data_IF_006856728146
#
_entry.id   IF_006856728146
#
_cell.length_a   1.000
_cell.length_b   1.000
_cell.length_c   1.000
_cell.angle_alpha   90.00
_cell.angle_beta   90.00
_cell.angle_gamma   90.00
#
_symmetry.space_group_name_H-M   'P 1'
#
loop_
_entity.id
_entity.type
_entity.pdbx_description
1 polymer ?
#
# COMPACT_ATOMS: atom_id res chain seq x y z
N UNK A 1 -10.89 16.62 -16.91
CA UNK A 1 -9.93 16.11 -17.51
C UNK A 1 -9.56 15.65 -16.36
N UNK A 2 -9.66 14.88 -16.04
CA UNK A 2 -9.02 14.08 -14.60
C UNK A 2 -7.30 13.72 -15.02
N UNK A 3 -6.05 14.23 -14.94
CA UNK A 3 -4.81 14.13 -14.73
C UNK A 3 -4.58 12.82 -13.22
N UNK A 4 -4.62 11.74 -13.98
CA UNK A 4 -4.40 10.47 -12.73
C UNK A 4 -2.71 10.72 -12.95
N UNK A 5 -2.70 11.24 -12.14
CA UNK A 5 -0.70 11.15 -11.99
C UNK A 5 -0.69 9.81 -11.32
N UNK A 6 -0.45 9.08 -12.17
CA UNK A 6 0.59 7.78 -11.86
C UNK A 6 1.54 8.36 -11.18
N UNK A 7 1.80 8.15 -9.82
CA UNK A 7 3.41 8.21 -9.30
C UNK A 7 3.85 6.97 -9.65
N UNK A 8 4.91 7.47 -10.64
CA UNK A 8 5.79 6.38 -10.77
C UNK A 8 7.02 6.28 -9.70
N UNK A 9 7.02 5.22 -9.02
CA UNK A 9 7.81 5.01 -8.35
C UNK A 9 9.33 4.98 -8.77
N UNK A 10 10.21 6.07 -8.45
CA UNK A 10 11.58 6.21 -8.99
C UNK A 10 12.33 5.41 -8.77
N UNK A 11 13.22 4.94 -9.63
CA UNK A 11 14.33 4.14 -9.54
C UNK A 11 15.01 4.25 -8.33
N UNK A 12 15.28 2.70 -7.85
CA UNK A 12 16.06 3.28 -6.36
C UNK A 12 17.79 3.36 -6.77
N UNK A 13 18.35 3.53 -5.99
CA UNK A 13 19.80 3.90 -6.24
C UNK A 13 20.02 3.39 -6.09
N UNK A 14 21.61 2.56 -6.91
CA UNK A 14 22.37 1.69 -6.23
C UNK A 14 23.28 1.37 -5.14
N UNK A 15 23.19 -0.09 -4.29
CA UNK A 15 23.39 -0.50 -2.69
C UNK A 15 22.37 0.26 -2.09
N UNK A 16 20.85 0.46 -2.56
CA UNK A 16 19.90 0.79 -1.52
C UNK A 16 19.23 -0.65 -1.03
N UNK A 17 19.39 -0.64 0.46
CA UNK A 17 18.32 -1.80 1.40
C UNK A 17 16.59 -1.64 0.80
N UNK A 18 16.25 -2.32 -0.08
CA UNK A 18 14.65 -2.26 -0.39
C UNK A 18 13.99 -3.79 0.05
N UNK A 19 12.98 -3.20 -0.13
CA UNK A 19 11.86 -4.34 -0.62
C UNK A 19 10.44 -4.53 -1.75
N UNK A 20 10.63 -5.23 -2.50
CA UNK A 20 9.99 -5.51 -3.56
C UNK A 20 9.04 -6.34 -3.33
N UNK A 21 7.75 -6.33 -3.86
CA UNK A 21 6.47 -7.05 -4.04
C UNK A 21 6.35 -7.15 -5.18
N UNK A 22 6.25 -8.57 -5.76
CA UNK A 22 5.98 -8.75 -7.41
C UNK A 22 5.21 -10.33 -7.21
N UNK A 23 5.69 -10.97 -8.21
CA UNK A 23 5.20 -12.29 -8.61
C UNK A 23 6.52 -13.43 -8.82
N UNK A 24 6.78 -14.18 -8.09
CA UNK A 24 8.62 -15.30 -8.55
C UNK A 24 8.86 -15.66 -9.83
N UNK A 25 8.80 -15.20 -10.72
CA UNK A 25 9.26 -15.85 -12.13
C UNK A 25 10.80 -15.98 -12.61
N UNK A 26 10.72 -16.90 -13.60
CA UNK A 26 11.69 -17.62 -14.07
C UNK A 26 11.71 -17.51 -15.51
N UNK A 27 12.99 -17.14 -15.60
CA UNK A 27 12.73 -16.56 -17.38
C UNK A 27 14.35 -17.58 -17.20
N UNK A 28 13.65 -17.87 -19.57
CA UNK A 28 14.42 -18.57 -20.05
C UNK A 28 15.45 -17.74 -21.26
N UNK A 29 16.81 -17.52 -21.09
CA UNK A 29 17.11 -16.39 -21.65
C UNK A 29 18.38 -17.48 -22.51
N UNK A 30 19.22 -16.08 -24.26
CA UNK A 30 20.34 -16.85 -24.33
C UNK A 30 21.73 -17.08 -23.68
N UNK A 31 22.27 -17.74 -23.29
CA UNK A 31 24.14 -17.46 -22.53
C UNK A 31 25.22 -17.71 -23.54
N UNK A 32 25.81 -18.41 -23.16
CA UNK A 32 27.27 -18.37 -24.17
C UNK A 32 26.89 -19.29 -25.35
N UNK A 33 28.11 -18.93 -26.24
CA UNK A 33 29.06 -17.88 -26.37
C UNK A 33 28.78 -16.91 -26.48
N UNK A 34 27.80 -16.56 -27.11
CA UNK A 34 27.40 -15.69 -28.01
C UNK A 34 26.21 -14.33 -27.43
N UNK A 35 24.85 -14.82 -26.35
CA UNK A 35 24.43 -14.13 -25.97
C UNK A 35 22.96 -13.84 -26.86
N UNK A 36 23.10 -14.25 -28.17
CA UNK A 36 21.67 -13.67 -29.18
C UNK A 36 20.91 -14.76 -29.24
N UNK A 37 20.96 -15.74 -29.55
CA UNK A 37 19.76 -16.88 -29.77
C UNK A 37 20.29 -18.24 -29.28
N UNK A 38 19.19 -18.63 -27.99
CA UNK A 38 18.99 -20.23 -27.96
C UNK A 38 18.77 -20.73 -29.24
N UNK A 39 18.23 -20.31 -30.18
CA UNK A 39 17.76 -21.26 -31.10
C UNK A 39 19.08 -21.66 -32.25
N UNK A 40 19.86 -20.01 -32.39
CA UNK A 40 21.44 -19.98 -32.79
C UNK A 40 22.36 -20.92 -32.52
N UNK A 41 22.22 -21.72 -31.37
CA UNK A 41 23.16 -22.47 -30.63
C UNK A 41 23.75 -21.86 -29.07
N UNK A 42 23.36 -21.17 -28.62
CA UNK A 42 23.49 -20.50 -27.75
C UNK A 42 23.05 -20.82 -26.67
N UNK A 43 23.89 -21.09 -25.45
CA UNK A 43 22.74 -22.02 -23.78
C UNK A 43 21.68 -21.42 -23.37
N UNK A 44 21.11 -22.22 -22.96
CA UNK A 44 19.79 -21.75 -22.64
C UNK A 44 20.00 -21.75 -21.25
N UNK A 45 20.04 -20.38 -20.45
CA UNK A 45 20.21 -19.95 -19.18
C UNK A 45 18.78 -19.61 -18.58
N UNK A 46 18.35 -20.18 -17.13
CA UNK A 46 17.22 -20.12 -16.43
C UNK A 46 17.75 -18.77 -15.14
N UNK A 47 17.04 -18.31 -15.25
CA UNK A 47 17.27 -17.13 -14.08
C UNK A 47 16.14 -16.75 -13.62
N UNK A 48 16.16 -16.43 -12.15
CA UNK A 48 14.86 -16.02 -11.18
C UNK A 48 15.04 -14.65 -11.22
N UNK A 49 13.57 -14.00 -11.50
CA UNK A 49 13.13 -12.63 -11.78
C UNK A 49 12.17 -12.32 -10.48
N UNK A 50 12.07 -11.02 -9.88
CA UNK A 50 10.47 -10.36 -9.41
C UNK A 50 9.54 -10.02 -10.50
N UNK A 51 8.78 -10.39 -11.12
CA UNK A 51 7.95 -9.22 -11.56
C UNK A 51 6.96 -8.68 -10.81
N UNK A 52 7.39 -7.17 -10.68
CA UNK A 52 7.29 -6.11 -9.86
C UNK A 52 5.52 -5.80 -10.19
N UNK A 53 4.81 -5.88 -9.17
CA UNK A 53 3.32 -5.45 -9.16
C UNK A 53 3.48 -3.71 -9.66
N UNK A 54 4.45 -3.40 -9.35
CA UNK A 54 4.24 -1.65 -9.39
C UNK A 54 5.83 -1.41 -10.26
N UNK A 55 5.67 -1.25 -11.28
CA UNK A 55 6.60 -1.19 -12.26
C UNK A 55 7.86 0.35 -11.73
N UNK A 56 9.06 0.73 -12.03
CA UNK A 56 9.47 1.77 -11.29
C UNK A 56 10.33 2.37 -12.97
N UNK A 57 10.36 3.75 -13.04
CA UNK A 57 11.15 4.41 -14.13
C UNK A 57 12.49 4.90 -13.58
N UNK A 58 13.56 4.62 -14.48
CA UNK A 58 14.88 4.18 -14.50
C UNK A 58 15.37 5.34 -15.62
N UNK A 59 16.01 6.32 -15.07
CA UNK A 59 16.48 7.45 -15.94
C UNK A 59 18.28 6.65 -16.20
N UNK A 60 18.60 5.71 -16.68
CA UNK A 60 19.47 5.22 -16.52
C UNK A 60 20.12 5.46 -18.23
N UNK A 61 21.28 5.97 -18.66
CA UNK A 61 21.77 6.60 -19.53
C UNK A 61 21.23 6.90 -20.50
N UNK A 62 20.39 7.70 -20.56
CA UNK A 62 19.61 9.45 -21.42
C UNK A 62 18.23 8.32 -21.72
N UNK A 63 17.66 7.55 -21.88
CA UNK A 63 16.51 6.78 -21.78
C UNK A 63 15.73 6.94 -20.66
N UNK A 64 14.13 7.12 -20.43
CA UNK A 64 13.64 6.81 -19.66
C UNK A 64 12.97 5.21 -19.96
N UNK A 65 13.58 4.53 -19.08
CA UNK A 65 13.07 3.15 -18.99
C UNK A 65 12.03 2.31 -17.96
N UNK A 66 11.03 1.82 -18.06
CA UNK A 66 10.12 1.35 -17.26
C UNK A 66 10.73 -0.12 -16.54
N UNK A 67 11.14 -0.32 -15.63
CA UNK A 67 11.29 -1.46 -15.27
C UNK A 67 10.36 -2.45 -14.28
N UNK A 68 9.78 -3.63 -15.55
CA UNK A 68 8.61 -4.24 -15.02
C UNK A 68 9.42 -5.27 -14.05
N UNK A 69 10.64 -6.30 -14.58
CA UNK A 69 11.02 -7.61 -13.71
C UNK A 69 12.69 -7.05 -13.65
N UNK A 70 12.72 -7.72 -12.03
CA UNK A 70 13.91 -7.32 -11.70
C UNK A 70 14.66 -8.89 -11.43
N UNK A 71 16.30 -9.20 -11.77
CA UNK A 71 16.74 -10.21 -11.84
C UNK A 71 17.34 -10.02 -10.14
N UNK A 72 16.66 -11.30 -9.86
CA UNK A 72 17.26 -11.86 -8.72
C UNK A 72 18.74 -12.73 -7.95
N UNK A 73 19.42 -12.15 -7.93
CA UNK A 73 20.93 -13.26 -7.62
C UNK A 73 21.23 -13.07 -6.20
N UNK A 74 21.10 -14.40 -5.97
CA UNK A 74 21.25 -15.47 -4.60
C UNK A 74 22.48 -15.46 -4.28
N UNK A 75 23.24 -14.26 -3.29
CA UNK A 75 24.34 -14.55 -2.52
C UNK A 75 24.76 -15.79 -1.72
N UNK A 76 25.86 -16.58 -1.54
CA UNK A 76 26.06 -17.32 -0.53
C UNK A 76 25.17 -17.62 0.70
N UNK A 77 25.53 -16.09 1.19
CA UNK A 77 25.37 -15.75 2.32
C UNK A 77 23.58 -15.13 2.80
N UNK A 78 22.81 -15.44 1.67
CA UNK A 78 21.71 -15.18 1.90
C UNK A 78 20.40 -15.77 2.94
N UNK A 79 19.44 -15.39 3.53
CA UNK A 79 18.84 -16.23 4.58
C UNK A 79 17.77 -17.10 3.48
N UNK A 80 17.78 -16.70 2.40
CA UNK A 80 16.51 -17.33 1.44
C UNK A 80 18.21 -18.18 0.32
N UNK A 81 17.89 -19.35 -0.12
CA UNK A 81 18.77 -19.96 -0.71
C UNK A 81 17.84 -19.71 -2.54
N UNK A 82 18.95 -19.86 -3.47
CA UNK A 82 17.59 -20.03 -4.81
C UNK A 82 16.59 -21.29 -4.90
N UNK A 83 17.17 -22.93 -4.29
CA UNK A 83 16.70 -23.54 -3.95
C UNK A 83 15.50 -23.29 -3.19
N UNK A 84 15.50 -22.57 -2.49
CA UNK A 84 14.72 -22.36 -1.36
C UNK A 84 13.48 -21.55 -2.19
N UNK A 85 13.66 -20.89 -2.49
CA UNK A 85 13.12 -19.41 -3.66
C UNK A 85 12.05 -20.51 -4.69
N UNK A 86 12.55 -21.72 -5.12
CA UNK A 86 11.61 -22.13 -6.07
C UNK A 86 10.41 -22.80 -5.70
N UNK A 87 10.28 -23.05 -4.70
CA UNK A 87 9.04 -23.11 -3.73
C UNK A 87 7.70 -22.15 -4.05
N UNK A 88 7.99 -21.04 -4.25
CA UNK A 88 7.03 -20.13 -4.28
C UNK A 88 7.67 -19.52 -5.68
N UNK A 89 7.60 -20.74 -6.99
CA UNK A 89 7.84 -19.87 -8.04
C UNK A 89 6.20 -19.91 -8.53
N UNK A 90 6.01 -18.90 -8.96
CA UNK A 90 5.05 -18.41 -9.40
C UNK A 90 3.70 -18.00 -8.56
N UNK A 91 4.36 -17.37 -7.34
CA UNK A 91 3.99 -17.28 -6.61
C UNK A 91 3.99 -15.58 -6.09
N UNK A 92 3.10 -14.81 -5.47
CA UNK A 92 3.36 -13.86 -4.73
C UNK A 92 4.32 -13.55 -3.90
N UNK A 93 5.13 -12.82 -3.84
CA UNK A 93 6.32 -12.70 -3.07
C UNK A 93 6.50 -11.45 -2.42
N UNK A 94 7.58 -11.15 -1.40
CA UNK A 94 8.27 -10.26 -0.99
C UNK A 94 9.18 -10.44 -1.08
N UNK A 95 10.34 -9.62 -2.24
CA UNK A 95 12.17 -9.79 -1.92
C UNK A 95 12.71 -8.49 -1.32
N UNK A 96 13.69 -8.88 0.13
CA UNK A 96 14.46 -8.07 0.61
C UNK A 96 15.69 -7.98 0.07
N UNK A 97 16.63 -7.21 -0.55
CA UNK A 97 17.83 -7.05 -0.95
C UNK A 97 18.54 -6.04 -1.15
N UNK A 98 19.40 -6.11 -1.77
CA UNK A 98 20.32 -4.55 -2.40
C UNK A 98 20.30 -4.31 -4.15
N UNK A 99 20.20 -3.14 -4.32
CA UNK A 99 19.72 -2.85 -5.39
C UNK A 99 21.04 -2.72 -6.11
N UNK A 100 21.42 -3.31 -7.34
CA UNK A 100 22.55 -3.14 -8.47
C UNK A 100 22.05 -2.90 -9.81
N UNK A 101 23.01 -2.02 -10.14
CA UNK A 101 22.79 -1.71 -11.95
C UNK A 101 23.44 -3.00 -12.36
N UNK A 102 22.84 -2.95 -13.79
CA UNK A 102 23.13 -4.25 -14.80
C UNK A 102 24.85 -3.65 -14.94
N UNK A 103 25.55 -4.14 -14.71
CA UNK A 103 27.39 -3.46 -14.80
C UNK A 103 27.59 -4.15 -16.15
N UNK A 104 27.54 -5.55 -16.45
CA UNK A 104 27.82 -6.68 -17.39
C UNK A 104 26.81 -7.23 -18.49
N UNK A 105 27.30 -7.55 -19.73
CA UNK A 105 26.58 -8.00 -20.76
C UNK A 105 25.81 -9.38 -20.36
N UNK A 106 25.69 -9.82 -19.09
CA UNK A 106 25.76 -10.77 -18.94
C UNK A 106 24.28 -10.87 -17.67
N UNK A 107 23.57 -9.68 -17.48
CA UNK A 107 22.73 -9.26 -16.96
C UNK A 107 21.68 -9.13 -17.64
N UNK A 108 20.10 -9.25 -17.41
CA UNK A 108 19.14 -9.42 -18.15
C UNK A 108 18.12 -8.56 -18.26
N UNK A 109 18.25 -7.56 -16.79
CA UNK A 109 16.75 -6.39 -16.62
C UNK A 109 18.18 -5.31 -16.09
N UNK A 110 17.87 -4.17 -16.14
CA UNK A 110 18.87 -3.15 -16.06
C UNK A 110 19.30 -2.65 -14.57
N UNK A 111 17.77 -2.98 -14.13
CA UNK A 111 18.03 -3.16 -12.54
C UNK A 111 17.85 -5.04 -12.04
N UNK A 112 18.52 -5.27 -10.88
CA UNK A 112 18.76 -6.59 -9.98
C UNK A 112 18.54 -6.09 -8.61
N UNK A 113 18.44 -7.58 -8.26
CA UNK A 113 18.72 -7.47 -6.45
C UNK A 113 19.24 -8.54 -6.02
N UNK A 114 20.10 -8.13 -5.57
CA UNK A 114 21.21 -9.09 -4.09
C UNK A 114 20.50 -9.45 -3.22
N UNK A 115 19.56 -10.81 -3.38
CA UNK A 115 18.55 -11.32 -2.42
C UNK A 115 19.42 -11.25 -0.98
N UNK A 116 18.71 -10.80 0.05
CA UNK A 116 18.40 -11.19 1.35
C UNK A 116 18.09 -12.62 1.49
N UNK A 117 16.58 -12.35 1.81
CA UNK A 117 15.29 -12.95 2.09
C UNK A 117 14.46 -12.60 1.17
N UNK A 118 13.44 -13.71 0.85
CA UNK A 118 12.30 -14.24 -0.02
C UNK A 118 11.26 -14.71 0.74
N UNK A 119 9.87 -13.99 0.87
CA UNK A 119 8.79 -14.50 2.08
C UNK A 119 7.30 -14.32 0.91
N UNK A 120 6.51 -15.49 1.10
CA UNK A 120 5.16 -15.76 0.49
C UNK A 120 4.55 -14.65 1.13
N UNK A 121 3.69 -14.19 0.12
CA UNK A 121 2.50 -13.97 0.32
C UNK A 121 1.30 -14.67 0.48
N UNK A 122 0.61 -14.71 1.20
CA UNK A 122 -0.57 -16.36 1.29
C UNK A 122 -1.64 -15.35 0.31
N UNK A 123 -2.36 -16.14 -0.83
CA UNK A 123 -3.16 -15.84 -1.89
C UNK A 123 -4.87 -15.52 -1.04
N UNK A 124 -4.72 -16.91 -0.21
CA UNK A 124 -5.88 -17.22 0.47
C UNK A 124 -5.98 -17.03 1.93
N UNK A 125 -6.59 -16.31 2.44
CA UNK A 125 -6.53 -16.33 4.00
C UNK A 125 -7.47 -17.48 4.53
N UNK A 126 -6.76 -18.33 5.51
CA UNK A 126 -7.68 -18.81 6.30
C UNK A 126 -8.64 -18.28 7.40
N UNK A 127 -9.23 -18.94 7.74
CA UNK A 127 -9.95 -18.21 9.27
C UNK A 127 -9.12 -18.21 10.28
N UNK A 128 -8.50 -19.05 10.56
CA UNK A 128 -7.26 -18.62 11.49
C UNK A 128 -6.20 -17.87 11.03
N UNK A 129 -5.67 -17.84 9.95
CA UNK A 129 -5.21 -16.38 9.64
C UNK A 129 -5.99 -15.01 9.68
N UNK A 130 -7.05 -14.91 9.28
CA UNK A 130 -7.69 -14.03 9.35
C UNK A 130 -8.32 -13.51 10.77
N UNK A 131 -8.21 -14.72 11.69
CA UNK A 131 -8.38 -14.48 13.17
C UNK A 131 -7.00 -13.67 13.85
N UNK A 132 -5.72 -14.33 13.51
CA UNK A 132 -4.77 -13.81 13.53
C UNK A 132 -4.08 -12.39 13.22
N UNK A 133 -4.63 -12.28 12.17
CA UNK A 133 -4.59 -10.51 11.47
C UNK A 133 -4.79 -9.68 12.56
N UNK A 134 -6.43 -10.06 13.11
CA UNK A 134 -7.31 -8.79 14.02
C UNK A 134 -6.72 -8.96 15.01
N UNK A 135 -5.91 -10.07 15.76
CA UNK A 135 -5.42 -9.82 16.97
C UNK A 135 -4.22 -9.15 16.81
N UNK A 136 -2.96 -9.54 15.75
CA UNK A 136 -2.46 -8.11 15.61
C UNK A 136 -2.71 -7.11 15.07
N UNK A 137 -3.85 -6.91 14.52
CA UNK A 137 -4.47 -5.47 14.12
C UNK A 137 -4.97 -4.81 15.93
N UNK A 138 -5.25 -5.27 16.79
CA UNK A 138 -5.49 -4.80 18.32
C UNK A 138 -4.17 -4.53 18.50
N UNK A 139 -2.93 -5.59 18.64
CA UNK A 139 -1.62 -4.58 18.59
C UNK A 139 -1.13 -3.44 18.22
N UNK A 140 -1.13 -3.15 17.44
CA UNK A 140 -1.41 -2.31 16.13
C UNK A 140 -2.19 -1.10 16.61
N UNK A 141 -3.36 -1.37 17.05
CA UNK A 141 -4.08 -0.10 17.23
C UNK A 141 -3.79 0.43 18.75
N UNK A 142 -3.43 -0.51 19.79
CA UNK A 142 -2.42 0.01 21.02
C UNK A 142 -1.62 0.46 20.79
N UNK A 143 -0.24 0.47 20.13
CA UNK A 143 0.56 0.48 19.33
C UNK A 143 0.46 2.50 19.15
N UNK A 144 -1.15 2.64 18.42
CA UNK A 144 -1.25 3.63 18.06
C UNK A 144 -1.80 4.60 19.14
N UNK A 145 -2.89 3.87 19.92
CA UNK A 145 -2.75 4.84 20.98
C UNK A 145 -1.98 5.17 22.19
N UNK A 146 -0.98 4.39 22.55
CA UNK A 146 0.40 4.89 23.04
C UNK A 146 1.48 5.73 22.51
N UNK A 147 1.00 5.99 20.61
CA UNK A 147 2.08 6.69 20.01
C UNK A 147 3.47 6.13 19.70
N UNK A 148 3.46 4.78 19.53
CA UNK A 148 4.85 3.87 19.89
C UNK A 148 5.30 3.90 18.64
N UNK A 149 6.09 5.06 17.79
CA UNK A 149 6.52 5.39 16.79
C UNK A 149 7.60 4.25 16.30
N UNK A 150 8.65 3.48 17.02
CA UNK A 150 9.22 2.01 16.33
C UNK A 150 8.40 1.02 16.60
N UNK A 151 7.50 0.78 17.43
CA UNK A 151 6.95 -0.55 17.22
C UNK A 151 5.64 -0.10 16.17
N UNK A 152 4.90 0.82 15.89
CA UNK A 152 4.12 0.92 14.91
C UNK A 152 5.16 0.90 13.30
N UNK A 153 6.49 1.15 13.30
CA UNK A 153 7.06 1.25 12.06
C UNK A 153 7.54 -0.14 11.68
N UNK A 154 7.35 -1.26 12.69
CA UNK A 154 7.63 -1.76 12.45
C UNK A 154 6.27 -3.20 11.38
N UNK A 155 5.48 -2.30 11.38
CA UNK A 155 4.40 -2.58 10.64
C UNK A 155 4.32 -2.41 9.58
N UNK A 156 5.45 -1.60 9.04
CA UNK A 156 5.59 -0.92 7.62
C UNK A 156 6.40 -1.48 6.71
N UNK A 157 5.82 -2.26 5.55
CA UNK A 157 7.18 -2.68 5.24
C UNK A 157 7.35 -1.22 3.65
N UNK A 158 8.88 -1.20 4.29
CA UNK A 158 9.37 -0.01 2.86
C UNK A 158 9.59 -0.40 1.56
N UNK A 159 10.02 0.49 0.96
CA UNK A 159 8.99 1.35 0.30
C UNK A 159 7.59 1.31 0.38
N UNK A 160 6.30 1.96 1.00
CA UNK A 160 5.09 1.62 1.00
C UNK A 160 4.88 1.90 -0.21
N UNK A 161 4.19 0.68 -0.79
CA UNK A 161 3.17 1.00 -2.34
C UNK A 161 2.42 1.83 -2.05
N UNK A 162 1.65 2.38 -3.02
CA UNK A 162 1.00 3.66 -3.68
C UNK A 162 1.47 4.88 -3.22
N UNK A 163 0.04 5.52 -2.35
CA UNK A 163 0.32 6.85 -2.39
C UNK A 163 0.42 6.93 -0.63
N UNK A 164 1.28 8.38 -0.32
CA UNK A 164 1.40 8.67 0.67
C UNK A 164 0.29 10.00 1.62
N UNK A 165 -0.91 10.55 0.49
CA UNK A 165 -1.78 11.19 0.87
C UNK A 165 -3.16 11.14 2.02
N UNK A 166 -3.09 9.85 2.39
CA UNK A 166 -3.53 9.32 3.76
C UNK A 166 -2.70 9.40 4.88
N UNK A 167 -1.52 9.71 4.56
CA UNK A 167 -0.01 9.60 5.55
C UNK A 167 0.39 11.00 5.60
N UNK A 168 0.30 11.55 4.75
CA UNK A 168 1.25 13.08 4.47
C UNK A 168 0.47 13.47 3.58
N UNK A 169 -0.53 15.07 4.26
CA UNK A 169 -1.67 15.25 3.50
C UNK A 169 -0.84 16.13 2.38
N UNK A 170 -1.31 15.82 1.42
CA UNK A 170 -1.31 16.13 -0.37
C UNK A 170 -0.26 17.95 -0.60
N UNK A 171 -1.15 18.68 0.27
CA UNK A 171 -0.86 20.40 0.40
C UNK A 171 0.32 20.75 0.75
N UNK A 172 1.25 19.83 1.31
CA UNK A 172 2.60 20.30 1.97
C UNK A 172 4.11 20.33 0.64
N UNK A 173 4.22 21.58 0.25
CA UNK A 173 5.15 21.46 -1.06
C UNK A 173 6.38 20.88 -0.92
N UNK A 174 7.06 19.73 0.17
CA UNK A 174 8.11 18.88 0.21
C UNK A 174 7.44 17.69 0.76
N UNK A 175 6.26 17.30 -0.24
CA UNK A 175 5.79 15.84 -0.23
C UNK A 175 6.59 14.87 -0.80
N UNK A 176 7.16 13.57 -0.03
CA UNK A 176 7.83 12.83 -0.97
C UNK A 176 6.75 12.01 -1.28
N UNK A 177 7.32 11.45 -2.64
CA UNK A 177 6.93 10.45 -3.45
C UNK A 177 6.25 9.09 -3.12
N UNK A 178 7.22 8.87 -2.57
CA UNK A 178 7.38 7.52 -1.62
C UNK A 178 7.45 7.17 -0.07
N UNK A 179 6.88 6.69 0.77
CA UNK A 179 7.47 6.31 2.28
C UNK A 179 8.00 5.44 2.35
N UNK A 180 9.51 6.00 1.96
CA UNK A 180 10.86 4.96 2.55
C UNK A 180 10.80 5.47 4.24
N UNK A 181 11.90 4.38 5.02
CA UNK A 181 11.95 4.27 5.94
C UNK A 181 12.10 5.58 6.83
N UNK A 182 13.52 6.51 6.02
CA UNK A 182 13.95 7.35 6.65
C UNK A 182 12.57 8.55 6.24
N UNK A 183 11.56 8.54 5.60
CA UNK A 183 10.62 9.36 5.54
C UNK A 183 9.91 9.25 6.27
N UNK A 184 9.20 7.91 6.88
CA UNK A 184 8.99 7.39 8.19
C UNK A 184 9.36 8.10 8.80
N UNK A 185 10.63 8.15 9.53
CA UNK A 185 11.31 8.37 10.47
C UNK A 185 10.88 10.17 10.92
N UNK A 186 11.31 10.83 9.74
CA UNK A 186 11.12 12.25 9.65
C UNK A 186 9.52 12.50 10.24
N UNK A 187 8.69 12.16 9.33
CA UNK A 187 7.26 12.76 9.53
C UNK A 187 6.46 11.69 10.90
N UNK A 188 7.54 10.35 11.36
CA UNK A 188 6.32 9.71 12.56
C UNK A 188 5.36 9.99 13.03
N UNK A 189 5.05 11.71 13.28
CA UNK A 189 4.55 12.01 14.03
C UNK A 189 3.07 12.67 13.45
N UNK A 190 3.61 12.87 12.08
CA UNK A 190 2.25 13.13 11.19
C UNK A 190 1.83 11.90 11.04
N UNK A 191 2.07 10.79 10.65
CA UNK A 191 1.61 9.32 9.71
C UNK A 191 1.18 8.80 11.58
N UNK A 192 1.56 9.19 12.58
CA UNK A 192 0.82 8.28 13.49
C UNK A 192 -0.50 8.66 13.60
N UNK A 193 -0.17 10.31 13.90
CA UNK A 193 -1.66 11.46 13.55
C UNK A 193 -2.87 10.99 12.54
N UNK A 194 -2.63 10.58 11.34
CA UNK A 194 -3.17 10.39 10.25
C UNK A 194 -4.12 9.37 10.62
N UNK A 195 -3.00 7.73 10.80
CA UNK A 195 -3.41 6.64 11.79
C UNK A 195 -4.66 6.66 12.61
N UNK A 196 -4.70 7.91 13.53
CA UNK A 196 -5.17 7.46 14.48
C UNK A 196 -7.04 7.16 14.52
N UNK A 197 -7.81 7.17 13.46
CA UNK A 197 -9.25 7.11 13.09
C UNK A 197 -9.03 5.28 13.02
N UNK A 198 -8.18 4.44 12.85
CA UNK A 198 -7.89 3.28 13.01
C UNK A 198 -8.07 2.18 13.84
N UNK A 199 -7.37 3.45 14.86
CA UNK A 199 -7.24 3.00 16.46
C UNK A 199 -8.62 3.23 17.42
N UNK A 200 -9.79 3.34 16.03
CA UNK A 200 -11.14 3.47 17.09
C UNK A 200 -12.24 2.77 16.23
N UNK A 201 -11.69 1.72 15.31
CA UNK A 201 -12.45 1.09 15.03
C UNK A 201 -12.44 -0.21 15.94
N UNK A 202 -13.82 -0.77 16.00
CA UNK A 202 -14.05 -2.33 16.84
C UNK A 202 -13.57 -3.47 16.10
N UNK A 203 -12.59 -4.18 16.43
CA UNK A 203 -12.74 -5.21 15.88
C UNK A 203 -12.99 -6.59 17.12
N UNK A 204 -13.32 -7.84 16.59
CA UNK A 204 -13.36 -8.76 17.58
C UNK A 204 -12.97 -10.05 16.68
N UNK A 205 -11.80 -10.82 17.04
CA UNK A 205 -10.86 -11.49 16.63
C UNK A 205 -11.80 -13.27 16.31
N UNK A 206 -12.87 -13.35 17.38
CA UNK A 206 -13.34 -14.45 17.60
C UNK A 206 -14.62 -14.66 17.08
N UNK A 207 -15.05 -14.05 16.09
CA UNK A 207 -16.08 -14.19 15.27
C UNK A 207 -15.59 -13.28 14.09
N UNK A 208 -14.55 -12.24 13.99
CA UNK A 208 -14.21 -12.39 12.73
C UNK A 208 -15.01 -11.20 12.33
N UNK A 209 -15.69 -10.02 13.27
CA UNK A 209 -15.94 -8.38 12.65
C UNK A 209 -15.05 -7.54 12.83
N UNK A 210 -15.54 -6.37 12.17
CA UNK A 210 -15.19 -5.54 11.97
C UNK A 210 -16.28 -4.13 12.09
N UNK A 211 -16.61 -3.61 13.15
CA UNK A 211 -17.38 -2.39 12.76
C UNK A 211 -16.74 -1.40 12.87
N UNK A 212 -17.74 -0.58 11.99
CA UNK A 212 -17.40 1.02 11.36
C UNK A 212 -17.56 1.66 13.42
N UNK A 213 -16.19 2.51 12.91
CA UNK A 213 -16.51 3.50 13.80
C UNK A 213 -16.78 5.01 12.81
N UNK A 214 -17.63 5.79 13.42
CA UNK A 214 -18.57 6.60 13.28
C UNK A 214 -18.78 8.07 13.80
N UNK A 215 -18.21 9.06 13.67
CA UNK A 215 -18.26 10.32 14.30
C UNK A 215 -19.41 11.38 13.37
N UNK A 216 -20.95 11.41 14.13
CA UNK A 216 -21.38 11.90 12.71
C UNK A 216 -21.50 13.35 12.82
N UNK A 217 -21.62 13.87 12.34
CA UNK A 217 -21.55 15.29 11.92
C UNK A 217 -22.75 16.29 12.03
N UNK A 218 -23.83 15.56 12.11
CA UNK A 218 -25.36 16.23 12.67
C UNK A 218 -25.46 15.52 14.19
N UNK A 219 -26.20 16.60 14.20
CA UNK A 219 -26.76 16.19 16.20
C UNK A 219 -28.03 15.16 15.94
N UNK A 220 -28.26 14.79 16.91
CA UNK A 220 -29.55 13.52 16.83
C UNK A 220 -30.31 14.21 16.35
N UNK A 221 -31.07 15.70 16.81
CA UNK A 221 -32.20 15.68 16.64
C UNK A 221 -32.23 16.18 15.10
N UNK A 222 -30.99 16.87 14.73
CA UNK A 222 -30.60 17.32 12.96
C UNK A 222 -30.87 15.91 12.01
N UNK A 223 -30.82 14.76 12.55
CA UNK A 223 -30.14 13.48 11.88
C UNK A 223 -31.92 13.08 11.54
N UNK A 224 -32.70 13.39 12.48
CA UNK A 224 -34.21 13.52 12.18
C UNK A 224 -35.46 13.89 11.20
N UNK A 225 -34.05 15.28 10.97
CA UNK A 225 -35.06 16.18 9.76
C UNK A 225 -34.86 15.68 8.55
N UNK A 226 -35.71 16.08 8.04
CA UNK A 226 -36.27 16.00 6.21
C UNK A 226 -34.87 16.46 5.73
N UNK A 227 -34.03 15.89 4.74
CA UNK A 227 -33.39 16.49 3.72
C UNK A 227 -34.17 16.49 2.12
N UNK A 228 -33.78 17.87 1.37
CA UNK A 228 -34.14 18.00 0.54
C UNK A 228 -32.83 18.50 -0.46
N UNK A 229 -32.19 18.25 -1.13
CA UNK A 229 -30.97 18.41 -2.76
C UNK A 229 -31.75 19.69 -3.41
N UNK A 230 -30.83 20.69 -3.83
CA UNK A 230 -31.78 21.96 -4.45
C UNK A 230 -30.83 21.81 -5.39
N UNK A 231 -31.00 21.10 -6.88
CA UNK A 231 -29.95 20.84 -8.11
C UNK A 231 -29.66 22.58 -8.63
N UNK A 232 -30.22 22.84 -8.24
CA UNK A 232 -30.06 25.02 -8.87
C UNK A 232 -28.63 25.05 -8.09
N UNK A 233 -28.59 25.03 -7.33
CA UNK A 233 -27.67 25.54 -6.17
C UNK A 233 -26.32 24.83 -5.50
N UNK A 234 -26.99 23.57 -5.76
CA UNK A 234 -26.04 22.04 -5.65
C UNK A 234 -26.17 22.06 -4.19
N UNK A 235 -27.08 22.68 -3.17
CA UNK A 235 -26.76 22.68 -1.92
C UNK A 235 -28.11 21.38 -1.02
N UNK A 236 -27.91 21.15 -0.09
CA UNK A 236 -29.21 20.49 0.68
C UNK A 236 -29.87 21.87 1.59
N UNK A 237 -31.05 21.44 1.72
CA UNK A 237 -31.66 22.24 2.83
C UNK A 237 -32.97 21.56 3.54
N UNK A 238 -33.30 21.87 4.92
CA UNK A 238 -34.89 21.16 5.57
C UNK A 238 -35.60 21.99 5.14
N UNK A 239 -36.70 22.35 5.95
CA UNK A 239 -37.75 22.93 6.17
C UNK A 239 -38.43 22.91 7.34
N UNK A 240 -38.38 23.75 8.53
CA UNK A 240 -38.63 24.03 9.41
C UNK A 240 -39.65 25.47 9.83
N UNK A 241 -40.49 25.04 10.33
CA UNK A 241 -41.73 26.03 9.97
C UNK A 241 -41.89 26.79 9.42
N UNK A 242 -42.09 26.33 8.20
CA UNK A 242 -42.25 26.58 6.65
C UNK A 242 -40.70 27.96 6.34
N UNK A 243 -39.95 27.76 6.61
CA UNK A 243 -38.76 28.42 6.88
C UNK A 243 -37.97 27.98 5.95
N UNK A 244 -36.82 27.64 4.93
CA UNK A 244 -35.97 27.28 4.09
C UNK A 244 -34.58 27.52 4.99
N UNK A 245 -34.01 26.24 5.52
CA UNK A 245 -32.61 26.34 6.43
C UNK A 245 -31.44 25.59 5.16
N UNK A 246 -30.98 26.42 4.76
CA UNK A 246 -29.56 26.39 4.05
C UNK A 246 -28.09 24.82 4.77
N UNK A 247 -28.22 23.64 3.86
CA UNK A 247 -27.16 22.99 5.03
C UNK A 247 -25.54 23.17 4.04
N UNK A 248 -24.67 24.13 4.92
CA UNK A 248 -23.48 23.71 4.30
C UNK A 248 -22.68 22.48 5.25
N UNK A 249 -22.95 21.75 4.55
CA UNK A 249 -22.29 20.28 4.36
C UNK A 249 -21.80 19.56 5.91
N UNK A 250 -21.96 18.12 6.53
CA UNK A 250 -21.92 17.64 7.29
C UNK A 250 -21.56 15.83 7.18
N UNK A 251 -20.10 16.08 6.75
CA UNK A 251 -19.45 14.81 6.24
C UNK A 251 -19.15 13.93 7.81
N UNK A 252 -19.65 12.54 7.94
CA UNK A 252 -19.43 11.77 8.98
C UNK A 252 -17.97 11.38 8.74
N UNK A 253 -17.39 11.62 9.73
CA UNK A 253 -15.73 10.90 10.08
C UNK A 253 -16.31 9.56 10.28
N UNK A 254 -15.88 8.42 9.34
CA UNK A 254 -15.96 7.44 9.17
C UNK A 254 -15.01 6.44 9.28
N UNK A 255 -14.63 5.47 9.83
CA UNK A 255 -13.19 4.70 9.44
C UNK A 255 -13.93 3.62 9.78
N UNK A 256 -13.65 2.42 8.52
CA UNK A 256 -14.20 0.73 9.06
C UNK A 256 -12.83 -0.19 7.77
N UNK A 257 -13.07 -0.99 8.17
CA UNK A 257 -12.68 -2.42 7.04
C UNK A 257 -12.90 -3.46 6.80
N UNK A 258 -12.49 -4.57 6.36
CA UNK A 258 -12.88 -5.67 5.37
C UNK A 258 -11.73 -6.79 5.04
N UNK A 259 -12.13 -7.97 4.95
CA UNK A 259 -11.39 -9.14 4.71
C UNK A 259 -11.50 -9.28 2.58
N UNK A 260 -10.10 -9.30 2.15
CA UNK A 260 -10.29 -9.56 0.45
C UNK A 260 -10.11 -10.92 0.95
N UNK A 261 -9.36 -11.57 -0.44
CA UNK A 261 -8.83 -12.92 -0.29
C UNK A 261 -7.49 -13.05 0.46
N UNK A 262 -6.58 -12.04 0.75
CA UNK A 262 -5.41 -11.76 0.92
C UNK A 262 -5.04 -11.18 2.04
N UNK A 263 -6.02 -10.12 1.84
CA UNK A 263 -5.34 -9.02 2.59
C UNK A 263 -6.44 -8.31 3.62
N UNK A 264 -6.59 -7.75 4.89
CA UNK A 264 -7.19 -7.05 5.54
C UNK A 264 -7.06 -5.39 5.76
N UNK A 265 -7.74 -4.52 4.60
CA UNK A 265 -8.05 -3.29 4.33
C UNK A 265 -9.22 -2.81 5.35
N UNK A 266 -8.39 -1.47 5.61
CA UNK A 266 -9.09 -0.45 6.23
C UNK A 266 -8.96 0.65 5.92
N UNK A 267 -10.38 1.66 5.74
CA UNK A 267 -10.61 2.41 5.11
C UNK A 267 -11.44 3.83 5.94
N UNK A 268 -10.58 5.29 6.11
CA UNK A 268 -10.69 6.09 6.77
C UNK A 268 -11.28 7.17 5.51
N UNK A 269 -12.69 7.59 5.87
CA UNK A 269 -12.89 9.19 5.00
C UNK A 269 -12.04 10.08 5.59
N UNK A 270 -12.04 11.15 4.86
CA UNK A 270 -11.39 12.74 5.20
C UNK A 270 -12.18 13.13 6.46
N UNK A 271 -11.18 14.07 6.79
CA UNK A 271 -12.02 15.13 8.02
C UNK A 271 -13.42 15.26 7.26
N UNK A 272 -14.24 15.88 8.07
CA UNK A 272 -15.39 16.93 7.51
C UNK A 272 -15.11 17.58 7.12
N UNK A 273 -15.43 17.95 5.68
CA UNK A 273 -15.41 19.06 4.90
C UNK A 273 -16.78 19.35 4.12
N UNK A 274 -17.01 20.97 4.55
CA UNK A 274 -18.18 21.62 3.84
C UNK A 274 -18.93 21.18 3.19
N UNK A 275 -18.44 20.49 1.99
CA UNK A 275 -19.40 20.12 0.82
C UNK A 275 -19.95 18.62 0.89
N UNK A 276 -20.94 18.80 0.86
CA UNK A 276 -21.84 17.49 0.53
C UNK A 276 -22.62 16.35 2.15
N UNK A 277 -23.78 16.47 1.77
CA UNK A 277 -24.60 15.54 3.16
C UNK A 277 -24.95 14.29 2.34
N UNK A 278 -24.36 13.09 3.77
CA UNK A 278 -24.89 11.76 3.35
C UNK A 278 -24.03 10.84 2.74
N UNK A 279 -23.73 9.84 3.18
CA UNK A 279 -22.61 8.63 2.96
C UNK A 279 -21.53 9.00 2.76
N UNK A 280 -20.41 8.35 3.43
CA UNK A 280 -19.08 8.45 3.49
C UNK A 280 -18.25 8.11 1.77
N UNK A 281 -19.34 7.61 1.14
CA UNK A 281 -18.46 7.24 -0.44
C UNK A 281 -19.12 9.13 -1.12
N UNK A 282 -19.90 10.19 -0.54
CA UNK A 282 -19.30 11.23 -1.26
C UNK A 282 -18.95 12.21 -0.47
N UNK A 283 -18.11 11.94 0.21
CA UNK A 283 -17.52 13.35 1.02
C UNK A 283 -15.51 13.11 0.10
N UNK A 284 -15.13 14.05 0.23
CA UNK A 284 -14.23 14.48 -0.44
C UNK A 284 -12.78 13.64 -0.41
N UNK A 285 -12.79 12.61 -0.93
CA UNK A 285 -11.78 11.63 -0.78
C UNK A 285 -11.59 10.59 0.51
N UNK A 286 -10.98 9.19 0.18
CA UNK A 286 -10.83 8.23 1.58
C UNK A 286 -9.53 7.77 1.39
N UNK A 287 -9.07 7.33 2.44
CA UNK A 287 -7.55 6.33 2.37
C UNK A 287 -8.25 5.05 2.71
N UNK A 288 -7.48 4.18 1.87
CA UNK A 288 -6.96 2.88 2.88
C UNK A 288 -5.87 2.47 2.43
N UNK A 289 -5.99 1.27 3.66
CA UNK A 289 -4.82 1.25 4.42
C UNK A 289 -4.83 -0.77 4.06
N UNK A 290 -3.89 -1.01 3.24
CA UNK A 290 -4.56 -2.24 2.86
C UNK A 290 -2.93 -3.14 3.69
N UNK A 291 -3.50 -4.52 4.97
CA UNK A 291 -2.61 -4.98 5.36
C UNK A 291 -2.46 -6.51 4.91
N UNK A 292 -1.73 -7.13 4.80
CA UNK A 292 -1.72 -8.69 4.73
C UNK A 292 -0.75 -9.19 5.76
N UNK A 293 -0.35 -10.58 5.75
CA UNK A 293 0.40 -11.60 6.31
C UNK A 293 1.55 -12.31 6.07
N UNK A 294 2.85 -11.72 6.58
CA UNK A 294 4.10 -11.83 5.93
C UNK A 294 4.69 -12.47 7.18
N UNK A 295 5.16 -13.82 7.04
CA UNK A 295 5.78 -14.61 8.17
C UNK A 295 5.08 -14.64 9.52
N UNK A 296 3.72 -14.74 9.05
CA UNK A 296 2.52 -14.72 10.27
C UNK A 296 2.86 -13.14 11.16
N UNK A 297 3.39 -12.06 10.12
CA UNK A 297 3.20 -10.59 11.00
C UNK A 297 2.58 -9.95 10.01
N UNK A 298 1.04 -9.08 10.94
CA UNK A 298 0.55 -8.17 10.06
C UNK A 298 1.56 -7.14 9.40
N UNK A 299 1.22 -6.95 8.15
CA UNK A 299 2.41 -5.51 7.67
C UNK A 299 1.42 -4.96 6.77
N UNK A 300 1.44 -3.77 6.92
CA UNK A 300 0.91 -2.63 6.20
C UNK A 300 1.82 -2.61 5.05
N UNK A 301 1.08 -3.06 3.78
CA UNK A 301 2.02 -2.68 2.38
C UNK A 301 1.37 -1.51 1.38
N UNK A 302 0.63 -1.64 1.69
CA UNK A 302 -0.05 -0.23 0.91
C UNK A 302 -0.91 0.74 1.39
N UNK A 303 -1.04 1.99 0.40
CA UNK A 303 -1.62 2.85 1.07
C UNK A 303 -2.37 3.46 -0.38
N UNK A 304 -3.66 4.06 -0.27
CA UNK A 304 -4.33 4.93 -1.51
C UNK A 304 -4.79 5.88 -0.51
N UNK A 305 -5.25 7.07 -1.41
CA UNK A 305 -5.91 8.12 -1.21
C UNK A 305 -6.81 8.33 -2.61
N UNK A 306 -8.10 7.82 -2.36
CA UNK A 306 -8.73 8.42 -3.79
C UNK A 306 -9.05 10.14 -3.15
N UNK A 307 -9.73 11.16 -4.04
CA UNK A 307 -10.01 12.77 -3.48
C UNK A 307 -9.75 13.18 -5.12
#
# INVERSE_FOLDING_TARGET
MFLCHSVFAYCPDENLQVTFQGKLVEHIYPGPPNWESIKGGDEAVKNDFLQLEAPFECDIATDEESVSDVQLIFLRDAKTSSKEAQNWLNKNVIVTGKTMYAQTGWHYTTVLLLVDEVKEIPTTLTSEQKKEMLVQFLQFQQALKEKKGAELKSYFVFPLTGDTGGLLQDSEPEQPGTLTEAVFERYAVKIIESLQPLSKIIVNPDDLTIKQYRVNALSAEEQKRHYFFDDKDGVFYYKENGQRHLVEGACDTVADGEFYDDSLTFHQGTAANKQIPGLSQNCDGASSFTFQLIDGKLRLMSSFTAG
#
